data_IF_165822054414
#
_entry.id   IF_165822054414
#
_cell.length_a   1.000
_cell.length_b   1.000
_cell.length_c   1.000
_cell.angle_alpha   90.00
_cell.angle_beta   90.00
_cell.angle_gamma   90.00
#
_symmetry.space_group_name_H-M   'P 1'
#
loop_
_entity.id
_entity.type
_entity.pdbx_description
1 polymer ?
#
# COMPACT_ATOMS: atom_id res chain seq x y z
N UNK A 1 -2.80 -5.00 -13.66
CA UNK A 1 -3.47 -3.88 -13.62
C UNK A 1 -2.26 -3.05 -15.46
N UNK A 2 -1.20 -3.41 -15.49
CA UNK A 2 -0.67 -3.14 -16.53
C UNK A 2 -1.20 -2.78 -18.11
N UNK A 3 -2.15 -3.89 -18.30
CA UNK A 3 -3.28 -4.19 -19.40
C UNK A 3 -4.40 -3.55 -19.35
N UNK A 4 -4.76 -3.25 -18.28
CA UNK A 4 -5.74 -2.70 -18.04
C UNK A 4 -5.80 -1.19 -18.42
N UNK A 5 -4.20 -0.59 -17.70
CA UNK A 5 -3.62 1.05 -17.74
C UNK A 5 -3.76 1.29 -19.58
N UNK A 6 -3.19 0.02 -20.13
CA UNK A 6 -2.83 0.46 -21.71
C UNK A 6 -4.77 0.37 -22.49
N UNK A 7 -5.51 -0.67 -22.30
CA UNK A 7 -6.36 -1.18 -22.79
C UNK A 7 -7.37 0.44 -22.62
N UNK A 8 -7.41 0.72 -21.63
CA UNK A 8 -8.20 2.00 -21.10
C UNK A 8 -7.44 3.37 -20.96
N UNK A 9 -6.63 3.63 -21.58
CA UNK A 9 -5.56 4.69 -21.73
C UNK A 9 -5.29 5.66 -20.49
N UNK A 10 -5.18 4.93 -19.35
CA UNK A 10 -4.93 5.23 -18.05
C UNK A 10 -3.29 5.47 -18.22
N UNK A 11 -3.53 6.59 -17.34
CA UNK A 11 -2.15 7.23 -16.46
C UNK A 11 -1.63 6.83 -15.14
N UNK A 12 -0.09 5.94 -15.49
CA UNK A 12 -0.24 5.02 -14.25
C UNK A 12 0.50 6.02 -13.18
N UNK A 13 0.91 5.54 -12.33
CA UNK A 13 1.27 6.26 -10.89
C UNK A 13 1.83 5.02 -9.94
N UNK A 14 2.62 5.53 -9.19
CA UNK A 14 3.00 4.84 -8.21
C UNK A 14 3.49 4.72 -6.67
N UNK A 15 3.65 5.04 -5.44
CA UNK A 15 4.37 5.25 -4.57
C UNK A 15 4.28 4.01 -3.38
N UNK A 16 5.06 4.09 -2.42
CA UNK A 16 5.56 3.20 -1.17
C UNK A 16 5.04 3.26 -0.16
N UNK A 17 4.56 2.79 0.72
CA UNK A 17 3.92 3.06 1.93
C UNK A 17 4.48 3.06 2.88
N UNK A 18 5.21 4.09 3.64
CA UNK A 18 6.41 4.22 5.11
C UNK A 18 5.77 3.51 6.01
N UNK A 19 7.24 2.04 6.15
CA UNK A 19 6.80 1.98 7.59
C UNK A 19 5.92 0.82 7.54
N UNK A 20 5.16 0.78 6.61
CA UNK A 20 4.07 -0.37 6.93
C UNK A 20 3.42 -0.99 7.72
N UNK A 21 4.02 -1.91 7.89
CA UNK A 21 4.40 -2.65 9.33
C UNK A 21 3.68 -2.03 10.44
N UNK A 22 4.48 -1.30 10.86
CA UNK A 22 4.75 -0.31 11.91
C UNK A 22 3.07 0.36 12.59
N UNK A 23 2.52 0.22 11.53
CA UNK A 23 0.80 1.26 11.35
C UNK A 23 0.01 0.08 12.14
N UNK A 24 0.15 -1.21 11.71
CA UNK A 24 -0.67 -2.27 12.44
C UNK A 24 -0.58 -2.09 13.64
N UNK A 25 -1.89 -2.84 14.38
CA UNK A 25 -1.70 -2.76 16.12
C UNK A 25 -1.93 -4.80 15.89
N UNK A 26 -1.50 -5.03 17.14
CA UNK A 26 -1.72 -6.25 17.65
C UNK A 26 -3.07 -6.39 17.94
N UNK A 27 -3.35 -7.21 17.28
CA UNK A 27 -4.67 -7.82 18.14
C UNK A 27 -5.08 -8.15 19.56
N UNK A 28 -6.11 -8.09 20.44
CA UNK A 28 -6.41 -8.09 21.80
C UNK A 28 -6.18 -9.92 22.05
N UNK A 29 -5.27 -10.05 22.51
CA UNK A 29 -4.48 -11.47 23.26
C UNK A 29 -3.44 -11.78 22.27
N UNK A 30 -2.81 -11.03 21.25
CA UNK A 30 -1.70 -10.90 20.43
C UNK A 30 0.09 -10.17 20.84
N UNK A 31 -0.72 -10.12 21.97
CA UNK A 31 0.82 -8.99 22.72
C UNK A 31 1.98 -10.08 22.43
N UNK A 32 3.07 -9.72 22.27
CA UNK A 32 3.91 -10.57 22.22
C UNK A 32 5.78 -10.16 22.98
N UNK A 33 5.37 -11.22 23.89
CA UNK A 33 6.85 -10.65 24.85
C UNK A 33 8.01 -10.72 24.19
N UNK A 34 8.47 -9.53 24.44
CA UNK A 34 9.91 -9.42 23.69
C UNK A 34 11.02 -9.21 24.48
N UNK A 35 11.86 -9.20 24.45
CA UNK A 35 13.55 -9.38 25.48
C UNK A 35 14.04 -7.72 25.19
N UNK A 36 14.79 -7.53 26.48
CA UNK A 36 15.33 -6.26 25.99
C UNK A 36 16.30 -6.13 25.01
N UNK A 37 17.16 -5.87 24.26
CA UNK A 37 18.03 -5.30 23.99
C UNK A 37 19.11 -5.98 24.73
N UNK A 38 20.54 -6.46 24.24
CA UNK A 38 21.79 -6.37 25.31
C UNK A 38 22.02 -4.84 25.69
N UNK A 39 22.47 -4.90 27.15
CA UNK A 39 22.80 -3.85 27.87
C UNK A 39 21.48 -3.06 28.30
N UNK A 40 20.19 -3.03 27.92
CA UNK A 40 18.97 -2.75 28.31
C UNK A 40 18.09 -3.71 29.20
N UNK A 41 18.64 -4.94 29.38
CA UNK A 41 18.06 -5.71 30.52
C UNK A 41 17.52 -5.39 31.45
N UNK A 42 16.49 -5.75 31.97
CA UNK A 42 15.51 -5.50 33.08
C UNK A 42 15.36 -6.74 34.18
N UNK A 43 15.20 -6.78 35.18
CA UNK A 43 15.26 -7.51 36.19
C UNK A 43 14.26 -7.14 37.33
N UNK A 44 13.19 -8.11 37.64
CA UNK A 44 12.51 -7.93 38.48
C UNK A 44 13.49 -7.69 40.37
N UNK A 45 13.02 -7.70 41.09
CA UNK A 45 13.41 -7.34 42.63
C UNK A 45 13.91 -9.09 43.18
N UNK A 46 13.35 -10.10 42.43
CA UNK A 46 14.01 -11.92 42.75
C UNK A 46 14.87 -12.00 41.50
N UNK A 47 15.18 -11.07 40.66
CA UNK A 47 16.46 -11.12 39.85
C UNK A 47 15.73 -12.16 38.46
N UNK A 48 14.81 -12.10 38.55
CA UNK A 48 14.49 -12.93 37.01
C UNK A 48 14.28 -11.28 35.79
N UNK A 49 14.81 -12.44 34.41
CA UNK A 49 14.77 -11.24 33.65
C UNK A 49 12.92 -10.71 33.38
N UNK A 50 12.95 -9.43 33.54
CA UNK A 50 11.32 -8.91 32.35
C UNK A 50 11.87 -8.37 31.39
N UNK A 51 9.95 -8.62 30.31
CA UNK A 51 10.09 -8.56 29.02
C UNK A 51 9.19 -7.39 28.70
N UNK A 52 9.32 -6.77 27.78
CA UNK A 52 9.00 -5.94 27.38
C UNK A 52 7.62 -6.31 26.43
N UNK A 53 6.11 -5.93 26.28
CA UNK A 53 5.16 -6.46 25.61
C UNK A 53 4.92 -5.04 24.01
N UNK A 54 4.98 -6.24 23.42
CA UNK A 54 4.84 -4.77 21.96
C UNK A 54 3.56 -4.98 21.65
N UNK A 55 3.27 -3.86 21.53
CA UNK A 55 2.19 -2.98 21.51
C UNK A 55 1.26 -2.84 19.84
N UNK A 56 2.83 -2.62 19.19
CA UNK A 56 2.19 -2.74 17.60
C UNK A 56 3.50 -3.83 16.95
N UNK A 57 2.82 -3.51 16.03
CA UNK A 57 3.79 -4.93 14.67
C UNK A 57 5.15 -4.42 15.00
N UNK A 58 6.13 -5.12 14.65
CA UNK A 58 7.62 -5.06 13.77
C UNK A 58 7.95 -6.24 12.87
N UNK A 59 8.46 -6.02 12.01
CA UNK A 59 9.38 -6.60 10.93
C UNK A 59 9.68 -7.85 11.46
N UNK A 60 9.56 -8.96 10.63
CA UNK A 60 9.62 -9.95 10.88
C UNK A 60 8.89 -11.16 11.60
N UNK A 61 7.83 -10.63 12.59
CA UNK A 61 6.60 -10.94 13.42
C UNK A 61 5.45 -11.60 12.50
N UNK A 62 4.95 -12.77 12.64
CA UNK A 62 4.02 -13.38 11.98
C UNK A 62 2.63 -12.78 11.68
N UNK A 63 2.21 -12.13 12.41
CA UNK A 63 0.62 -11.66 12.58
C UNK A 63 0.97 -9.79 11.83
N UNK A 64 2.13 -9.59 11.24
CA UNK A 64 2.24 -7.96 11.73
C UNK A 64 1.68 -8.09 9.84
N UNK A 65 2.39 -8.56 8.81
CA UNK A 65 1.62 -8.32 7.36
C UNK A 65 0.31 -8.46 7.48
N UNK A 66 -0.59 -9.45 8.00
CA UNK A 66 -2.25 -9.86 8.06
C UNK A 66 -3.00 -8.37 8.72
N UNK A 67 -1.80 -7.76 10.21
CA UNK A 67 -2.61 -6.70 10.98
C UNK A 67 -2.91 -5.55 9.70
N UNK A 68 -1.53 -5.41 9.13
CA UNK A 68 -0.98 -4.49 8.39
C UNK A 68 -2.19 -4.56 7.25
N UNK A 69 -2.52 -5.36 6.39
CA UNK A 69 -3.38 -5.37 5.33
C UNK A 69 -4.89 -5.00 6.19
N UNK A 70 -5.43 -5.96 7.17
CA UNK A 70 -6.43 -5.65 7.62
C UNK A 70 -7.10 -4.14 8.16
N UNK A 71 -5.93 -3.28 8.31
CA UNK A 71 -5.83 -1.68 8.87
C UNK A 71 -6.16 -1.50 7.37
N UNK A 72 -5.48 -1.64 6.27
CA UNK A 72 -5.46 -1.28 5.33
C UNK A 72 -6.41 -0.80 4.32
N UNK A 73 -6.90 -2.04 4.36
CA UNK A 73 -7.91 -2.69 3.08
C UNK A 73 -9.56 -1.60 3.97
N UNK A 74 -9.51 -1.83 5.86
CA UNK A 74 -10.51 -1.51 6.35
C UNK A 74 -10.52 0.04 6.26
N UNK A 75 -9.75 1.00 6.30
CA UNK A 75 -9.43 2.20 5.87
C UNK A 75 -9.89 2.55 4.71
N UNK A 76 -8.93 1.99 3.26
CA UNK A 76 -9.60 2.60 2.12
C UNK A 76 -11.16 2.50 1.47
N UNK A 77 -11.67 1.11 2.37
CA UNK A 77 -13.20 0.76 2.21
C UNK A 77 -14.41 2.00 2.56
N UNK A 78 -13.60 2.44 3.99
CA UNK A 78 -14.41 2.91 5.35
C UNK A 78 -14.44 4.00 5.29
N UNK A 79 -13.12 4.58 5.25
CA UNK A 79 -12.50 6.06 5.71
C UNK A 79 -11.79 7.03 4.57
N UNK A 80 -11.51 6.24 2.84
CA UNK A 80 -10.63 6.92 2.25
C UNK A 80 -11.45 7.73 1.46
N UNK A 81 -11.12 8.93 1.21
CA UNK A 81 -12.14 10.00 0.86
C UNK A 81 -12.95 10.70 1.50
N UNK A 82 -12.62 10.29 2.67
CA UNK A 82 -14.29 10.63 4.33
C UNK A 82 -14.07 12.23 4.00
N UNK A 83 -13.48 12.89 4.15
CA UNK A 83 -12.71 14.03 4.75
C UNK A 83 -12.79 15.34 2.78
N UNK A 84 -13.31 14.77 1.82
CA UNK A 84 -12.65 15.42 0.83
C UNK A 84 -14.04 15.60 0.05
N UNK A 85 -14.17 17.01 -0.56
CA UNK A 85 -15.21 17.91 -0.96
C UNK A 85 -15.69 16.81 -2.27
N UNK A 86 -15.00 15.93 -3.19
CA UNK A 86 -15.13 15.17 -4.12
C UNK A 86 -15.72 13.77 -3.53
N UNK A 87 -16.68 13.12 -3.94
CA UNK A 87 -17.48 11.83 -3.91
C UNK A 87 -16.24 11.03 -4.35
N UNK A 88 -16.35 10.27 -3.68
CA UNK A 88 -15.30 9.03 -3.56
C UNK A 88 -15.96 7.50 -3.65
N UNK A 89 -16.24 6.66 -3.73
CA UNK A 89 -16.49 5.21 -4.06
C UNK A 89 -15.40 4.32 -3.97
N UNK A 90 -15.04 3.64 -2.96
CA UNK A 90 -14.05 2.38 -2.91
C UNK A 90 -14.10 1.21 -3.02
N UNK A 91 -14.27 0.35 -3.82
CA UNK A 91 -14.49 -1.02 -3.71
C UNK A 91 -13.08 -2.07 -4.52
N UNK A 92 -13.64 -3.30 -2.98
CA UNK A 92 -12.38 -4.13 -3.78
C UNK A 92 -12.71 -5.37 -4.98
N UNK A 93 -11.84 -5.66 -5.54
CA UNK A 93 -11.97 -6.04 -6.81
C UNK A 93 -12.46 -8.29 -6.76
N UNK A 94 -13.45 -8.69 -6.78
CA UNK A 94 -13.60 -9.30 -6.28
C UNK A 94 -12.74 -10.82 -6.33
N UNK A 95 -12.19 -10.94 -7.57
CA UNK A 95 -11.21 -11.93 -8.10
C UNK A 95 -9.61 -11.27 -8.48
N UNK A 96 -9.62 -10.42 -7.35
CA UNK A 96 -8.07 -9.42 -7.36
C UNK A 96 -8.31 -8.99 -5.60
N UNK A 97 -8.13 -9.85 -4.75
CA UNK A 97 -8.41 -8.80 -3.58
C UNK A 97 -7.30 -7.98 -3.21
N UNK A 98 -6.01 -7.56 -4.12
CA UNK A 98 -5.28 -6.88 -3.68
C UNK A 98 -5.27 -5.92 -4.54
N UNK A 99 -6.48 -6.09 -5.09
CA UNK A 99 -7.23 -4.60 -6.24
C UNK A 99 -7.77 -4.17 -5.74
N UNK A 100 -8.35 -2.59 -5.50
CA UNK A 100 -9.41 -1.48 -5.53
C UNK A 100 -9.68 -0.69 -6.84
N UNK A 101 -10.79 -0.40 -7.11
CA UNK A 101 -11.12 0.30 -7.81
C UNK A 101 -11.51 1.20 -7.18
N UNK A 102 -11.48 2.61 -7.37
CA UNK A 102 -11.93 4.21 -6.93
C UNK A 102 -12.42 4.72 -8.01
N UNK A 103 -13.73 5.37 -7.38
CA UNK A 103 -13.93 6.27 -8.63
C UNK A 103 -14.34 7.77 -7.46
N UNK A 104 -13.77 8.79 -8.55
CA UNK A 104 -13.85 9.81 -7.88
C UNK A 104 -14.47 10.89 -8.81
N UNK A 105 -15.89 11.75 -8.58
CA UNK A 105 -16.68 12.28 -9.00
C UNK A 105 -16.72 10.77 -10.84
N UNK A 106 -17.17 9.86 -10.28
CA UNK A 106 -17.60 9.37 -11.40
C UNK A 106 -16.26 8.98 -12.44
N UNK A 107 -15.25 9.48 -12.41
CA UNK A 107 -13.69 8.86 -13.09
C UNK A 107 -13.11 7.86 -12.53
N UNK A 108 -12.57 6.43 -12.77
CA UNK A 108 -12.12 6.04 -12.78
C UNK A 108 -10.47 5.78 -12.94
N UNK A 109 -10.05 5.38 -11.18
CA UNK A 109 -8.73 4.85 -10.80
C UNK A 109 -8.98 3.48 -10.55
N UNK A 110 -7.86 2.32 -10.41
CA UNK A 110 -7.26 1.23 -10.23
C UNK A 110 -6.14 1.20 -9.24
N UNK A 111 -5.74 0.75 -7.87
CA UNK A 111 -4.81 0.92 -7.47
C UNK A 111 -4.46 -1.08 -6.95
N UNK A 112 -3.58 -1.92 -6.88
CA UNK A 112 -3.79 -2.62 -6.74
C UNK A 112 -2.13 -2.30 -5.37
N UNK A 113 -2.05 -2.92 -4.49
CA UNK A 113 -1.56 -3.07 -3.03
C UNK A 113 -1.15 -3.93 -2.97
N UNK A 114 0.60 -4.09 -2.38
CA UNK A 114 1.68 -5.37 -2.12
C UNK A 114 2.13 -5.10 -0.88
N UNK A 115 1.59 -5.77 -0.28
CA UNK A 115 2.22 -4.92 1.34
C UNK A 115 2.41 -3.22 1.26
N UNK A 116 3.57 -2.72 1.23
CA UNK A 116 3.90 -1.30 0.65
C UNK A 116 3.90 -0.64 -0.03
N UNK A 117 3.78 -1.28 -0.94
CA UNK A 117 3.96 -1.40 -2.94
C UNK A 117 2.57 -1.22 -3.40
N UNK A 118 2.07 0.31 -3.83
CA UNK A 118 0.71 0.75 -4.59
C UNK A 118 1.54 0.94 -6.25
N UNK A 119 0.86 0.27 -6.94
CA UNK A 119 0.89 0.61 -7.82
C UNK A 119 -0.73 0.48 -9.25
N UNK A 120 -0.57 1.87 -9.44
CA UNK A 120 -2.65 2.37 -9.51
C UNK A 120 -2.21 3.26 -11.28
N UNK A 121 -3.32 2.86 -11.53
CA UNK A 121 -3.79 4.18 -12.69
C UNK A 121 -5.12 4.71 -12.78
N UNK A 122 -5.46 5.98 -13.70
CA UNK A 122 -6.40 6.95 -13.35
C UNK A 122 -6.37 7.43 -14.45
N UNK A 123 -8.01 7.67 -14.79
CA UNK A 123 -8.30 8.48 -15.82
C UNK A 123 -7.94 9.67 -15.68
N UNK A 124 -7.71 10.40 -15.02
CA UNK A 124 -6.89 11.81 -14.72
C UNK A 124 -5.95 11.58 -13.46
N UNK A 125 -4.38 12.16 -13.88
CA UNK A 125 -3.69 12.02 -13.00
C UNK A 125 -3.61 13.36 -11.74
N UNK A 126 -4.70 14.07 -11.73
CA UNK A 126 -5.29 14.58 -10.61
C UNK A 126 -5.96 13.57 -9.71
N UNK A 127 -6.24 12.72 -9.85
CA UNK A 127 -6.96 11.51 -9.24
C UNK A 127 -6.01 10.66 -8.58
N UNK A 128 -4.83 10.08 -9.49
CA UNK A 128 -3.86 9.95 -8.77
C UNK A 128 -2.92 10.27 -7.82
N UNK A 129 -2.89 11.66 -7.85
CA UNK A 129 -2.30 12.39 -6.97
C UNK A 129 -3.00 12.56 -5.70
N UNK A 130 -4.56 12.99 -5.93
CA UNK A 130 -5.51 12.55 -4.85
C UNK A 130 -5.37 11.18 -3.89
N UNK A 131 -5.41 10.13 -4.77
CA UNK A 131 -5.15 8.85 -3.82
C UNK A 131 -3.97 9.26 -3.15
N UNK A 132 -2.86 9.19 -3.76
CA UNK A 132 -1.89 9.17 -3.26
C UNK A 132 -1.65 10.20 -2.06
N UNK A 133 -2.55 11.51 -1.83
CA UNK A 133 -1.94 12.64 -0.61
C UNK A 133 -2.88 11.73 0.08
N UNK A 134 -4.60 11.24 -0.32
CA UNK A 134 -4.63 10.22 0.88
C UNK A 134 -4.55 9.35 1.87
N UNK A 135 -3.37 8.70 1.00
CA UNK A 135 -2.58 7.64 1.63
C UNK A 135 -1.44 8.57 2.74
N UNK A 136 -0.77 9.19 1.78
CA UNK A 136 0.86 10.36 2.39
C UNK A 136 -0.30 10.63 3.88
N UNK A 137 -0.93 11.34 3.92
CA UNK A 137 -1.74 11.69 5.30
C UNK A 137 -2.85 11.13 6.74
N UNK A 138 -2.63 9.97 5.81
CA UNK A 138 -2.92 8.63 6.76
C UNK A 138 -1.97 7.76 7.09
N UNK A 139 -1.00 7.51 6.18
CA UNK A 139 0.56 6.55 6.38
C UNK A 139 1.84 7.46 6.32
N UNK A 140 2.21 8.43 5.23
CA UNK A 140 2.86 8.61 4.96
C UNK A 140 3.31 7.58 3.93
N UNK A 141 4.01 8.42 2.39
CA UNK A 141 4.22 7.55 1.28
C UNK A 141 5.39 8.18 0.79
N UNK A 142 6.03 7.67 -0.20
CA UNK A 142 6.81 8.29 -1.28
C UNK A 142 6.92 8.03 -2.33
N UNK A 143 7.26 8.02 -2.97
CA UNK A 143 7.00 8.79 -4.49
C UNK A 143 8.09 7.08 -4.95
N UNK A 144 7.48 6.57 -5.97
CA UNK A 144 8.37 5.75 -6.71
C UNK A 144 8.14 5.79 -8.38
N UNK A 145 9.05 5.60 -9.00
CA UNK A 145 8.51 5.30 -10.30
C UNK A 145 7.61 4.11 -11.05
N UNK A 146 6.94 4.69 -11.35
CA UNK A 146 6.31 3.14 -12.06
C UNK A 146 6.82 2.32 -12.98
N UNK A 147 7.63 2.39 -13.47
CA UNK A 147 8.47 1.56 -14.23
C UNK A 147 9.27 0.40 -13.30
N UNK A 148 9.46 0.66 -12.23
CA UNK A 148 9.40 -0.09 -10.76
C UNK A 148 8.71 -0.58 -10.28
N UNK A 149 8.51 -2.16 -10.03
CA UNK A 149 7.50 -2.11 -8.73
C UNK A 149 8.24 -3.81 -8.50
N UNK A 150 8.23 -4.00 -7.30
CA UNK A 150 8.61 -5.29 -6.17
C UNK A 150 9.85 -6.01 -7.14
N UNK A 151 10.75 -4.55 -7.77
CA UNK A 151 12.30 -5.18 -7.87
C UNK A 151 12.37 -5.40 -9.21
N UNK A 152 11.24 -5.25 -10.07
CA UNK A 152 10.79 -5.60 -11.33
C UNK A 152 11.16 -4.11 -12.36
N UNK A 153 12.22 -3.79 -13.16
CA UNK A 153 11.95 -3.21 -14.56
C UNK A 153 10.85 -3.17 -15.02
N UNK A 154 10.03 -2.52 -15.57
CA UNK A 154 9.05 -2.40 -16.47
C UNK A 154 9.51 -1.29 -17.65
N UNK A 155 9.55 -1.88 -18.68
CA UNK A 155 9.32 -0.89 -20.06
C UNK A 155 7.99 -0.95 -20.52
N UNK A 156 7.67 0.10 -21.20
CA UNK A 156 6.59 0.15 -22.03
C UNK A 156 7.02 0.56 -23.81
N UNK A 157 6.75 -0.20 -24.57
CA UNK A 157 7.19 0.21 -25.89
C UNK A 157 5.40 0.52 -26.68
N UNK A 158 5.61 1.50 -27.40
CA UNK A 158 4.53 1.55 -28.30
C UNK A 158 4.48 0.24 -29.52
N UNK A 159 4.26 -0.40 -29.95
CA UNK A 159 3.87 -1.20 -30.80
C UNK A 159 2.87 -0.60 -32.02
N UNK A 160 3.33 -0.87 -33.28
CA UNK A 160 2.45 -1.38 -34.18
C UNK A 160 1.30 -2.12 -34.59
N UNK A 161 0.61 -2.30 -35.85
CA UNK A 161 -0.48 -3.07 -35.82
C UNK A 161 0.10 -4.37 -36.44
N UNK A 162 1.57 -4.98 -36.31
CA UNK A 162 1.76 -5.97 -36.55
C UNK A 162 2.89 -6.38 -35.59
N UNK A 163 2.94 -6.12 -34.38
CA UNK A 163 4.01 -5.96 -33.49
C UNK A 163 5.24 -5.43 -33.20
N UNK A 164 5.75 -4.42 -33.87
CA UNK A 164 6.94 -4.13 -33.96
C UNK A 164 7.34 -3.13 -32.75
N UNK A 165 8.18 -2.97 -32.46
CA UNK A 165 8.57 -1.45 -31.67
C UNK A 165 8.38 -0.14 -32.26
N UNK A 166 7.61 1.12 -31.95
CA UNK A 166 7.82 2.14 -32.28
C UNK A 166 8.66 3.19 -31.90
N UNK A 167 8.90 2.84 -30.90
CA UNK A 167 9.68 3.98 -29.57
C UNK A 167 10.54 3.31 -28.71
N UNK A 168 11.71 3.87 -28.27
CA UNK A 168 12.72 3.78 -27.05
C UNK A 168 11.59 3.49 -25.99
N UNK A 169 11.69 2.86 -25.08
CA UNK A 169 10.95 2.56 -23.75
C UNK A 169 11.17 4.00 -22.60
N UNK A 170 9.96 4.82 -23.12
CA UNK A 170 9.35 5.80 -22.24
C UNK A 170 9.05 5.81 -20.42
#
# INVERSE_FOLDING_TARGET
LQMMAVMLGLIRWAFDVSQAYLHGEAAEGEEIPVSYPPGLERYAENGEPLFALLIGNLYGIPPAGRNWQKLLYNWMLTEMGADSEDEWIVSQMLYAPCMFKILINNRVSFVVVHTDDCDGASQDPRDGAAIRDAFNARFGVKDVDPKFMLGNQRDVHQVDGEGNILSEPT
#
